data_IF_676872211921
#
_entry.id   IF_676872211921
#
_cell.length_a   1.000
_cell.length_b   1.000
_cell.length_c   1.000
_cell.angle_alpha   90.00
_cell.angle_beta   90.00
_cell.angle_gamma   90.00
#
_symmetry.space_group_name_H-M   'P 1'
#
loop_
_entity.id
_entity.type
_entity.pdbx_description
1 polymer ?
#
# COMPACT_ATOMS: atom_id res chain seq x y z
N UNK A 1 6.48 -48.61 11.40
CA UNK A 1 6.02 -47.82 10.22
C UNK A 1 6.28 -46.22 10.67
N UNK A 2 7.19 -46.12 9.47
CA UNK A 2 7.28 -44.55 9.16
C UNK A 2 6.14 -43.23 9.10
N UNK A 3 6.22 -42.75 10.18
CA UNK A 3 5.25 -41.46 10.77
C UNK A 3 5.67 -40.41 9.43
N UNK A 4 4.89 -40.05 8.52
CA UNK A 4 4.91 -39.48 7.55
C UNK A 4 5.04 -38.24 8.60
N UNK A 5 5.96 -36.87 8.60
CA UNK A 5 6.02 -35.73 9.31
C UNK A 5 5.10 -34.60 8.21
N UNK A 6 4.65 -34.00 8.99
CA UNK A 6 3.63 -32.74 8.24
C UNK A 6 4.20 -31.79 7.82
N UNK A 7 4.41 -31.99 6.41
CA UNK A 7 5.18 -31.03 5.68
C UNK A 7 4.67 -29.71 6.16
N UNK A 8 6.12 -28.82 6.65
CA UNK A 8 5.95 -27.88 7.04
C UNK A 8 6.04 -26.68 5.82
N UNK A 9 4.68 -26.04 5.18
CA UNK A 9 4.89 -25.01 4.15
C UNK A 9 5.44 -23.68 4.75
N UNK A 10 6.43 -24.06 4.85
CA UNK A 10 7.18 -22.04 4.67
C UNK A 10 6.63 -21.66 3.80
N UNK A 11 6.13 -20.34 4.39
CA UNK A 11 5.18 -19.25 4.04
C UNK A 11 6.60 -18.60 2.52
N UNK A 12 5.59 -18.47 1.33
CA UNK A 12 6.83 -17.88 0.45
C UNK A 12 7.30 -16.42 0.96
N UNK A 13 8.43 -16.19 0.76
CA UNK A 13 8.66 -14.87 1.04
C UNK A 13 8.10 -13.43 0.24
N UNK A 14 7.69 -12.51 1.10
CA UNK A 14 6.63 -11.88 0.25
C UNK A 14 7.91 -10.74 -0.57
N UNK A 15 7.60 -10.16 -1.44
CA UNK A 15 7.96 -9.65 -2.72
C UNK A 15 8.59 -8.12 -1.59
N UNK A 16 7.80 -7.97 -0.87
CA UNK A 16 7.65 -6.26 0.48
C UNK A 16 7.30 -7.06 1.61
N UNK A 17 7.91 -6.28 2.47
CA UNK A 17 7.44 -6.15 3.49
C UNK A 17 6.30 -6.15 3.91
N UNK A 18 5.77 -6.46 5.32
CA UNK A 18 4.09 -6.76 5.48
C UNK A 18 3.61 -4.64 5.66
N UNK A 19 4.27 -4.44 6.37
CA UNK A 19 4.34 -2.32 6.15
C UNK A 19 3.81 -2.02 4.79
N UNK A 20 4.85 -2.64 3.68
CA UNK A 20 4.97 -1.61 2.33
C UNK A 20 3.57 -1.88 1.87
N UNK A 21 3.48 -3.54 2.26
CA UNK A 21 1.99 -3.84 1.27
C UNK A 21 0.72 -2.93 2.18
N UNK A 22 0.60 -2.24 3.45
CA UNK A 22 -0.39 -1.47 3.59
C UNK A 22 -0.03 0.15 3.54
N UNK A 23 0.99 0.45 3.37
CA UNK A 23 1.22 1.66 2.78
C UNK A 23 0.44 1.63 1.14
N UNK A 24 1.00 0.76 0.54
CA UNK A 24 0.81 0.79 -0.97
C UNK A 24 -0.90 0.55 -1.11
N UNK A 25 -1.65 -0.35 -0.39
CA UNK A 25 -3.09 -0.35 -0.56
C UNK A 25 -4.01 1.20 0.01
N UNK A 26 -2.99 1.50 1.30
CA UNK A 26 -3.83 3.20 1.53
C UNK A 26 -3.61 4.15 0.60
N UNK A 27 -2.62 4.03 -0.42
CA UNK A 27 -2.01 5.26 -1.33
C UNK A 27 -3.18 4.81 -2.45
N UNK A 28 -3.26 3.48 -2.78
CA UNK A 28 -4.43 3.37 -3.93
C UNK A 28 -5.41 3.39 -3.40
N UNK A 29 -5.69 3.42 -2.31
CA UNK A 29 -7.42 3.71 -1.95
C UNK A 29 -7.23 5.52 -1.90
N UNK A 30 -6.40 5.81 -1.51
CA UNK A 30 -6.56 8.01 -1.68
C UNK A 30 -6.80 8.61 -2.82
N UNK A 31 -5.78 7.29 -3.64
CA UNK A 31 -5.68 7.48 -5.52
C UNK A 31 -7.84 7.27 -5.41
N UNK A 32 -8.34 6.48 -5.27
CA UNK A 32 -9.04 5.70 -5.98
C UNK A 32 -10.74 7.35 -5.04
N UNK A 33 -10.65 7.37 -3.78
CA UNK A 33 -11.18 8.48 -3.05
C UNK A 33 -11.15 9.69 -3.83
N UNK A 34 -9.64 10.05 -4.50
CA UNK A 34 -9.29 11.29 -5.07
C UNK A 34 -10.31 11.62 -6.07
N UNK A 35 -10.16 10.66 -7.11
CA UNK A 35 -11.27 10.55 -8.22
C UNK A 35 -12.51 10.29 -7.95
N UNK A 36 -13.11 9.58 -7.15
CA UNK A 36 -14.83 9.06 -6.63
C UNK A 36 -14.84 11.11 -6.10
N UNK A 37 -13.96 11.51 -5.39
CA UNK A 37 -14.74 12.92 -4.30
C UNK A 37 -14.87 13.62 -5.73
N UNK A 38 -14.23 13.81 -7.29
CA UNK A 38 -14.66 14.66 -8.14
C UNK A 38 -15.55 14.11 -9.23
N UNK A 39 -16.09 13.09 -8.83
CA UNK A 39 -16.96 12.05 -9.43
C UNK A 39 -18.27 12.74 -8.42
N UNK A 40 -18.28 12.71 -7.13
CA UNK A 40 -19.13 12.84 -6.29
C UNK A 40 -19.65 14.00 -6.51
N UNK A 41 -18.50 15.23 -6.60
CA UNK A 41 -18.73 17.02 -6.39
C UNK A 41 -19.67 16.68 -8.04
N UNK A 42 -19.28 16.25 -8.85
CA UNK A 42 -19.91 16.40 -10.13
C UNK A 42 -19.70 17.84 -11.43
N UNK A 43 -18.63 18.52 -10.66
CA UNK A 43 -18.44 20.18 -11.08
C UNK A 43 -16.43 19.67 -11.25
N UNK A 44 -16.19 20.22 -12.58
CA UNK A 44 -14.84 20.16 -12.44
C UNK A 44 -14.51 21.16 -11.66
N UNK A 45 -15.24 22.72 -11.91
CA UNK A 45 -14.38 23.83 -11.21
C UNK A 45 -14.48 24.09 -9.98
N UNK A 46 -15.46 22.91 -8.97
CA UNK A 46 -16.07 22.95 -7.93
C UNK A 46 -14.60 22.73 -7.12
N UNK A 47 -14.69 23.18 -5.95
CA UNK A 47 -13.78 23.28 -4.69
C UNK A 47 -12.98 22.11 -4.42
N UNK A 48 -13.86 20.99 -4.57
CA UNK A 48 -12.78 19.94 -3.90
C UNK A 48 -11.84 19.20 -5.38
N UNK A 49 -12.83 19.41 -6.48
CA UNK A 49 -12.52 18.89 -8.27
C UNK A 49 -11.12 19.60 -7.96
N UNK A 50 -11.43 20.76 -8.03
CA UNK A 50 -10.01 21.71 -8.31
C UNK A 50 -8.51 21.64 -7.66
N UNK A 51 -8.86 21.61 -6.49
CA UNK A 51 -8.12 21.88 -5.33
C UNK A 51 -7.95 20.73 -4.15
N UNK A 52 -8.76 20.05 -3.87
CA UNK A 52 -8.59 18.94 -2.59
C UNK A 52 -8.11 17.57 -3.41
N UNK A 53 -8.74 17.44 -4.66
CA UNK A 53 -8.53 15.96 -5.67
C UNK A 53 -6.93 16.08 -6.01
N UNK A 54 -6.65 16.73 -6.89
CA UNK A 54 -5.37 16.85 -7.34
C UNK A 54 -4.39 16.69 -6.06
N UNK A 55 -4.21 17.24 -5.04
CA UNK A 55 -3.64 17.00 -3.89
C UNK A 55 -3.72 15.52 -3.67
N UNK A 56 -4.75 15.36 -3.57
CA UNK A 56 -5.18 13.34 -2.87
C UNK A 56 -4.05 12.33 -3.69
N UNK A 57 -4.76 12.71 -5.11
CA UNK A 57 -4.14 11.66 -5.94
C UNK A 57 -2.07 11.94 -6.20
N UNK A 58 -2.14 12.98 -6.37
CA UNK A 58 -0.55 13.05 -6.31
C UNK A 58 0.30 12.56 -4.54
N UNK A 59 -0.37 13.26 -3.55
CA UNK A 59 -0.21 12.23 -2.14
C UNK A 59 -0.22 10.63 -2.80
N UNK A 60 -1.70 10.28 -3.26
CA UNK A 60 -1.66 8.81 -3.48
C UNK A 60 -0.41 8.12 -4.65
N UNK A 61 0.15 8.38 -5.18
CA UNK A 61 1.44 8.17 -6.22
C UNK A 61 2.13 8.66 -5.40
N UNK A 62 2.49 9.87 -4.56
CA UNK A 62 3.60 9.44 -3.54
C UNK A 62 3.70 8.69 -2.69
N UNK A 63 2.70 8.39 -2.23
CA UNK A 63 2.88 6.98 -1.17
C UNK A 63 2.90 5.52 -1.78
N UNK A 64 2.59 5.29 -3.05
CA UNK A 64 3.08 4.29 -4.31
C UNK A 64 4.41 3.82 -4.32
N UNK A 65 4.85 5.07 -4.60
CA UNK A 65 6.43 5.36 -4.82
C UNK A 65 7.29 4.82 -3.93
N UNK A 66 6.64 5.49 -2.42
CA UNK A 66 7.50 4.97 -1.36
C UNK A 66 7.11 3.74 -1.39
N UNK A 67 5.77 2.94 -0.71
CA UNK A 67 5.61 1.27 -0.70
C UNK A 67 6.13 0.86 -1.49
N UNK A 68 7.44 0.91 -2.70
CA UNK A 68 7.51 0.38 -3.84
C UNK A 68 9.12 0.59 -3.51
N UNK A 69 9.57 1.94 -3.28
CA UNK A 69 11.41 2.05 -3.39
C UNK A 69 11.45 1.83 -1.82
N UNK A 70 10.74 2.12 -0.64
CA UNK A 70 11.34 1.71 0.59
C UNK A 70 11.28 0.22 1.08
N UNK A 71 12.70 0.00 1.70
CA UNK A 71 13.14 -1.20 2.31
C UNK A 71 13.34 -1.11 3.56
N UNK A 72 13.07 -1.89 4.71
CA UNK A 72 13.46 -1.96 5.69
C UNK A 72 15.22 -2.10 6.04
N UNK A 73 15.82 -1.84 6.31
CA UNK A 73 17.33 -2.38 6.75
C UNK A 73 17.08 -3.72 7.32
N UNK A 74 18.08 -4.39 7.37
CA UNK A 74 18.38 -5.56 7.75
C UNK A 74 17.67 -6.05 9.09
N UNK A 75 17.86 -4.88 10.13
CA UNK A 75 17.54 -4.90 11.80
C UNK A 75 16.04 -5.04 11.92
N UNK A 76 15.17 -4.63 11.19
CA UNK A 76 13.79 -4.43 11.02
C UNK A 76 13.05 -5.93 10.88
N UNK A 77 13.53 -6.77 10.01
CA UNK A 77 13.35 -7.79 9.47
C UNK A 77 13.89 -8.75 10.54
N UNK A 78 15.04 -8.76 11.47
CA UNK A 78 15.13 -9.15 12.87
C UNK A 78 14.07 -9.22 13.37
N UNK A 79 13.54 -7.70 13.70
CA UNK A 79 12.61 -7.84 14.69
C UNK A 79 11.43 -8.25 14.24
N UNK A 80 10.76 -8.68 12.92
CA UNK A 80 9.45 -9.45 12.52
C UNK A 80 9.58 -10.75 12.95
N UNK A 81 10.78 -11.41 12.48
CA UNK A 81 11.16 -12.46 12.69
C UNK A 81 11.01 -13.48 14.22
N UNK A 82 11.61 -12.60 15.15
CA UNK A 82 11.65 -13.19 16.33
C UNK A 82 10.45 -13.44 17.44
#
# INVERSE_FOLDING_TARGET
MPSKSPEQKSPSPLVFEKQNYVILLVSVLLIVVGFGAMWMEGKFLGFISLNVSPIAIVAGYAGVIYAILWRPDDEEAEKEAA
#
